data_IF_674709435609
#
_entry.id   IF_674709435609
#
_cell.length_a   1.000
_cell.length_b   1.000
_cell.length_c   1.000
_cell.angle_alpha   90.00
_cell.angle_beta   90.00
_cell.angle_gamma   90.00
#
_symmetry.space_group_name_H-M   'P 1'
#
loop_
_entity.id
_entity.type
_entity.pdbx_description
1 polymer ?
#
# COMPACT_ATOMS: atom_id res chain seq x y z
N UNK A 1 9.58 -1.52 4.00
CA UNK A 1 9.67 -0.47 2.73
C UNK A 1 8.16 0.15 3.42
N UNK A 2 8.05 1.41 3.51
CA UNK A 2 6.80 2.01 3.70
C UNK A 2 7.14 3.11 2.93
N UNK A 3 5.72 3.54 2.43
CA UNK A 3 5.28 4.61 1.73
C UNK A 3 4.47 5.33 1.59
N UNK A 4 4.16 6.18 1.58
CA UNK A 4 2.93 7.58 1.80
C UNK A 4 1.97 7.14 0.67
N UNK A 5 0.98 6.87 0.15
CA UNK A 5 0.14 6.27 -0.95
C UNK A 5 -0.54 8.13 -1.27
N UNK A 6 -1.30 8.79 0.04
CA UNK A 6 -2.43 9.66 -0.31
C UNK A 6 -1.76 10.39 0.77
N UNK A 7 -0.94 11.50 0.83
CA UNK A 7 -0.49 12.58 1.79
C UNK A 7 -1.78 13.28 2.20
N UNK A 8 -2.30 13.25 3.63
CA UNK A 8 -3.31 14.71 3.45
C UNK A 8 -3.42 14.94 5.29
N UNK A 9 -3.48 15.53 5.56
CA UNK A 9 -3.39 15.83 7.05
C UNK A 9 -5.01 15.21 7.76
N UNK A 10 -6.18 15.01 6.73
CA UNK A 10 -7.27 14.80 7.33
C UNK A 10 -7.49 13.42 7.07
N UNK A 11 -6.77 12.30 6.18
CA UNK A 11 -6.71 10.79 5.71
C UNK A 11 -5.23 10.94 5.35
N UNK A 12 -4.33 9.98 6.03
CA UNK A 12 -3.35 9.73 5.21
C UNK A 12 -3.37 8.25 5.11
N UNK A 13 -2.52 7.92 3.73
CA UNK A 13 -2.86 6.53 3.18
C UNK A 13 -1.32 6.10 3.02
N UNK A 14 -1.01 5.22 3.86
CA UNK A 14 0.20 4.14 3.44
C UNK A 14 0.15 2.89 3.19
N UNK A 15 1.17 2.38 2.45
CA UNK A 15 1.50 1.15 1.97
C UNK A 15 2.66 0.78 2.82
N UNK A 16 2.54 -0.52 3.50
CA UNK A 16 4.03 -1.14 3.99
C UNK A 16 4.09 -2.42 3.57
N UNK A 17 5.74 -2.67 3.01
CA UNK A 17 6.13 -4.12 2.82
C UNK A 17 7.27 -4.42 3.25
N UNK A 18 7.20 -5.44 4.22
CA UNK A 18 8.00 -6.13 5.10
C UNK A 18 8.33 -7.60 4.48
N UNK A 19 10.00 -7.57 4.37
CA UNK A 19 10.04 -8.89 4.09
C UNK A 19 9.80 -10.68 5.29
N UNK A 20 9.41 -11.39 5.51
CA UNK A 20 9.29 -12.19 5.83
C UNK A 20 10.16 -13.69 5.32
N UNK A 21 9.87 -14.82 6.58
CA UNK A 21 10.66 -16.67 6.06
C UNK A 21 9.47 -16.79 4.77
N UNK A 22 8.33 -16.19 4.79
CA UNK A 22 7.61 -17.14 4.03
C UNK A 22 6.93 -15.99 3.24
N UNK A 23 7.31 -15.03 2.97
CA UNK A 23 7.30 -14.14 1.75
C UNK A 23 7.29 -12.73 1.82
N UNK A 24 6.39 -11.78 1.58
CA UNK A 24 6.25 -10.22 2.23
C UNK A 24 5.17 -10.29 2.53
N UNK A 25 5.14 -9.47 3.79
CA UNK A 25 3.94 -8.67 4.57
C UNK A 25 3.64 -7.53 3.37
N UNK A 26 2.04 -7.66 3.26
CA UNK A 26 1.58 -5.84 2.69
C UNK A 26 0.46 -5.61 3.67
N UNK A 27 0.98 -4.36 3.79
CA UNK A 27 -0.06 -3.86 4.82
C UNK A 27 -0.85 -2.47 3.84
N UNK A 28 -1.97 -2.16 4.09
CA UNK A 28 -2.26 -0.89 3.68
C UNK A 28 -2.75 -0.22 4.94
N UNK A 29 -2.29 0.82 5.22
CA UNK A 29 -2.95 1.91 6.83
C UNK A 29 -3.27 2.86 6.14
N UNK A 30 -4.33 3.30 7.12
CA UNK A 30 -5.13 4.15 6.63
C UNK A 30 -4.94 5.37 8.55
N UNK A 31 -4.58 6.56 8.46
CA UNK A 31 -4.77 7.42 9.73
C UNK A 31 -5.01 8.87 9.44
N UNK A 32 -5.53 9.32 10.20
CA UNK A 32 -5.93 10.86 10.41
C UNK A 32 -4.88 11.53 11.34
N UNK A 33 -3.79 11.91 10.71
CA UNK A 33 -2.82 12.62 11.74
C UNK A 33 -3.45 13.99 12.36
N UNK A 34 -4.46 14.80 12.07
CA UNK A 34 -5.37 15.75 12.97
C UNK A 34 -5.74 15.16 14.67
N UNK A 35 -6.19 13.89 13.95
CA UNK A 35 -6.68 13.35 15.12
C UNK A 35 -6.23 13.64 16.39
N UNK A 36 -6.91 13.63 17.23
CA UNK A 36 -6.24 14.26 18.92
C UNK A 36 -5.63 12.73 19.41
N UNK A 37 -5.50 11.47 18.81
CA UNK A 37 -5.22 10.50 18.85
C UNK A 37 -5.08 9.54 18.44
N UNK A 38 -3.75 9.78 16.79
CA UNK A 38 -3.58 9.54 15.40
C UNK A 38 -3.73 7.76 15.85
N UNK A 39 -4.43 7.24 15.07
CA UNK A 39 -4.26 5.65 15.47
C UNK A 39 -3.87 4.85 13.81
N UNK A 40 -3.15 4.40 13.68
CA UNK A 40 -2.51 3.33 12.46
C UNK A 40 -4.28 2.50 12.36
N UNK A 41 -4.59 2.44 11.29
CA UNK A 41 -5.95 1.61 11.13
C UNK A 41 -5.92 0.68 9.85
N UNK A 42 -5.33 -0.77 10.03
CA UNK A 42 -4.80 -1.58 8.97
C UNK A 42 -6.43 -2.04 8.27
N UNK A 43 -5.91 -1.84 6.71
CA UNK A 43 -7.32 -1.78 6.16
C UNK A 43 -7.03 -2.86 4.98
N UNK A 44 -6.66 -3.25 5.12
CA UNK A 44 -5.52 -4.81 4.46
C UNK A 44 -4.14 -5.03 4.56
N UNK A 45 -4.28 -6.47 4.91
CA UNK A 45 -2.72 -6.78 5.03
C UNK A 45 -2.84 -8.27 4.55
N UNK A 46 -2.01 -9.17 4.54
CA UNK A 46 -1.78 -9.98 3.70
C UNK A 46 -0.07 -10.81 2.92
N UNK A 47 -0.31 -11.80 3.27
CA UNK A 47 1.10 -12.53 2.72
C UNK A 47 1.31 -12.95 1.52
N UNK A 48 2.04 -12.54 0.71
CA UNK A 48 2.27 -12.00 -0.85
C UNK A 48 3.69 -12.85 -1.09
N UNK A 49 3.87 -13.45 -2.15
CA UNK A 49 5.10 -14.20 -2.54
C UNK A 49 5.09 -13.12 -3.41
N UNK A 50 6.58 -13.37 -3.62
CA UNK A 50 7.08 -12.03 -4.76
C UNK A 50 6.60 -12.51 -6.00
N UNK A 51 6.03 -13.43 -6.94
CA UNK A 51 4.89 -13.65 -7.88
C UNK A 51 3.93 -12.87 -7.55
N UNK A 52 3.05 -12.91 -6.79
CA UNK A 52 2.08 -12.44 -6.22
C UNK A 52 2.35 -10.91 -6.62
N UNK A 53 3.34 -9.84 -5.84
CA UNK A 53 3.93 -8.49 -5.70
C UNK A 53 4.25 -8.24 -7.11
N UNK A 54 4.59 -9.29 -7.91
CA UNK A 54 4.68 -8.63 -9.33
C UNK A 54 3.53 -8.67 -10.34
N UNK A 55 2.37 -9.62 -9.88
CA UNK A 55 1.33 -9.72 -10.41
C UNK A 55 0.16 -8.34 -9.61
N UNK A 56 0.58 -7.92 -8.93
CA UNK A 56 -0.07 -6.47 -8.13
C UNK A 56 0.86 -5.45 -9.22
N UNK A 57 1.76 -5.50 -9.32
CA UNK A 57 2.90 -4.91 -10.00
C UNK A 57 2.47 -4.72 -10.96
N UNK A 58 2.26 -5.40 -12.10
CA UNK A 58 1.50 -5.52 -13.07
C UNK A 58 0.11 -4.77 -13.71
N UNK A 59 -1.01 -5.53 -12.62
CA UNK A 59 -1.79 -5.36 -12.81
C UNK A 59 -1.75 -3.49 -12.40
N UNK A 60 -1.12 -2.87 -11.17
CA UNK A 60 -1.18 -1.52 -11.49
C UNK A 60 -0.61 -1.04 -12.61
N UNK A 61 0.17 -0.95 -13.17
CA UNK A 61 1.44 -0.46 -14.75
C UNK A 61 0.05 -0.69 -15.42
N UNK A 62 -0.67 -1.60 -15.34
CA UNK A 62 -1.72 -1.88 -16.35
C UNK A 62 -2.67 -1.13 -16.54
N UNK A 63 -2.96 -0.63 -15.44
CA UNK A 63 -4.31 0.40 -14.81
C UNK A 63 -3.73 2.28 -15.02
N UNK A 64 -2.67 2.37 -14.68
CA UNK A 64 -1.81 3.04 -15.11
C UNK A 64 -1.19 3.04 -16.83
N UNK A 65 -0.90 2.34 -17.15
CA UNK A 65 0.00 2.16 -18.89
C UNK A 65 -1.19 2.62 -19.50
N UNK A 66 -2.66 2.15 -19.66
CA UNK A 66 -4.10 2.24 -20.20
C UNK A 66 -3.76 4.02 -20.96
N UNK A 67 -3.61 4.88 -19.68
CA UNK A 67 -3.58 6.31 -20.44
C UNK A 67 -2.16 6.77 -20.91
N UNK A 68 -1.20 6.16 -20.72
CA UNK A 68 -0.63 6.15 -22.09
C UNK A 68 0.08 6.02 -23.21
N UNK A 69 -1.43 5.73 -23.81
CA UNK A 69 -1.58 5.22 -24.91
C UNK A 69 -2.48 5.47 -25.61
N UNK A 70 -2.94 6.94 -25.00
CA UNK A 70 -3.86 7.67 -25.65
C UNK A 70 -3.13 9.18 -26.12
#
# INVERSE_FOLDING_TARGET
MRSIVQPSAAYELSADIAPTPYGHHLRIISRIPTARRPQDQVQFQGLLSRQDLLALRDCIEGALGSHKTE
#
